data_IF_479081682492
#
_entry.id   IF_479081682492
#
_cell.length_a   1.000
_cell.length_b   1.000
_cell.length_c   1.000
_cell.angle_alpha   90.00
_cell.angle_beta   90.00
_cell.angle_gamma   90.00
#
_symmetry.space_group_name_H-M   'P 1'
#
loop_
_entity.id
_entity.type
_entity.pdbx_description
1 polymer ?
#
# COMPACT_ATOMS: atom_id res chain seq x y z
N UNK A 1 2.29 8.01 11.87
CA UNK A 1 1.72 9.24 11.52
C UNK A 1 1.34 9.13 10.28
N UNK A 2 0.35 10.02 10.44
CA UNK A 2 -0.68 9.83 9.00
C UNK A 2 -0.46 11.57 7.81
N UNK A 3 -0.78 11.22 6.84
CA UNK A 3 0.17 12.36 6.28
C UNK A 3 -0.99 12.86 4.91
N UNK A 4 -1.65 14.19 4.90
CA UNK A 4 -2.61 14.04 3.41
C UNK A 4 -2.08 14.55 2.54
N UNK A 5 -1.47 14.16 1.80
CA UNK A 5 -0.63 14.65 0.52
C UNK A 5 -1.05 14.39 -1.05
N UNK A 6 -2.21 14.00 -0.74
CA UNK A 6 -2.70 13.79 -2.27
C UNK A 6 -4.43 14.30 -2.68
N UNK A 7 -4.71 14.82 -3.14
CA UNK A 7 -5.79 15.25 -4.05
C UNK A 7 -6.71 14.61 -4.61
N UNK A 8 -8.09 14.99 -4.28
CA UNK A 8 -8.81 13.87 -5.43
C UNK A 8 -8.74 14.15 -7.08
N UNK A 9 -8.08 14.68 -7.73
CA UNK A 9 -7.56 14.91 -8.95
C UNK A 9 -6.27 14.00 -8.92
N UNK A 10 -5.11 13.83 -8.26
CA UNK A 10 -3.91 13.38 -7.87
C UNK A 10 -4.27 11.74 -8.04
N UNK A 11 -5.08 10.93 -6.49
CA UNK A 11 -5.73 9.80 -6.58
C UNK A 11 -6.23 9.04 -7.59
N UNK A 12 -7.60 9.87 -8.28
CA UNK A 12 -7.99 9.41 -9.57
C UNK A 12 -6.89 9.45 -10.75
N UNK A 13 -5.71 10.20 -10.84
CA UNK A 13 -4.74 10.19 -11.68
C UNK A 13 -4.26 8.82 -11.53
N UNK A 14 -4.01 8.21 -10.45
CA UNK A 14 -3.31 6.94 -9.64
C UNK A 14 -4.54 6.02 -10.14
N UNK A 15 -5.36 5.97 -9.77
CA UNK A 15 -6.36 5.01 -10.19
C UNK A 15 -6.67 4.49 -11.67
N UNK A 16 -6.70 5.59 -12.70
CA UNK A 16 -6.76 5.67 -13.70
C UNK A 16 -5.48 4.57 -14.54
N UNK A 17 -4.58 4.88 -13.98
CA UNK A 17 -3.57 4.51 -14.16
C UNK A 17 -3.69 2.42 -14.41
N UNK A 18 -4.60 1.86 -14.07
CA UNK A 18 -4.63 0.53 -13.43
C UNK A 18 -5.18 -0.13 -14.42
N UNK A 19 -4.81 -1.25 -14.44
CA UNK A 19 -5.83 -2.23 -15.73
C UNK A 19 -6.49 -3.42 -14.68
N UNK A 20 -6.44 -4.23 -15.56
CA UNK A 20 -7.48 -5.48 -14.86
C UNK A 20 -6.94 -5.84 -13.41
N UNK A 21 -8.27 -6.59 -12.58
CA UNK A 21 -7.58 -6.75 -11.23
C UNK A 21 -7.82 -8.38 -11.10
N UNK A 22 -7.35 -8.92 -10.06
CA UNK A 22 -6.92 -9.94 -10.26
C UNK A 22 -6.47 -10.41 -8.07
N UNK A 23 -7.17 -12.06 -8.31
CA UNK A 23 -7.04 -12.22 -6.86
C UNK A 23 -5.54 -12.17 -5.91
N UNK A 24 -5.75 -11.55 -5.23
CA UNK A 24 -4.26 -11.29 -4.17
C UNK A 24 -4.07 -12.30 -3.32
N UNK A 25 -2.32 -12.76 -3.56
CA UNK A 25 -1.79 -14.25 -2.73
C UNK A 25 -1.16 -14.01 -1.75
N UNK A 26 -1.12 -14.68 -0.32
CA UNK A 26 -0.59 -14.68 0.41
C UNK A 26 0.53 -15.52 0.37
N UNK A 27 1.56 -15.44 0.95
CA UNK A 27 3.24 -16.04 0.56
C UNK A 27 3.38 -17.10 1.82
N UNK A 28 4.06 -18.23 1.86
CA UNK A 28 4.69 -19.35 2.53
C UNK A 28 6.21 -19.51 2.48
N UNK A 29 7.30 -18.92 2.58
CA UNK A 29 8.55 -18.59 2.02
C UNK A 29 8.11 -18.12 0.74
N UNK A 30 8.78 -18.97 -0.03
CA UNK A 30 9.03 -18.34 -1.84
C UNK A 30 7.63 -18.94 -2.64
N UNK A 31 6.57 -19.60 -2.06
CA UNK A 31 5.71 -19.99 -2.25
C UNK A 31 4.65 -18.91 -2.41
N UNK A 32 3.73 -18.98 -3.35
CA UNK A 32 2.35 -17.92 -3.28
C UNK A 32 1.04 -18.90 -3.59
N UNK A 33 0.22 -18.61 -3.10
CA UNK A 33 -1.01 -19.74 -2.58
C UNK A 33 -2.17 -18.35 -2.31
N UNK A 34 -3.29 -18.90 -2.93
CA UNK A 34 -4.87 -18.19 -2.44
C UNK A 34 -4.91 -19.02 -1.41
N UNK A 35 -4.84 -17.88 -0.45
CA UNK A 35 -5.90 -18.21 0.93
C UNK A 35 -7.05 -17.26 1.37
N UNK A 36 -8.00 -17.60 1.03
CA UNK A 36 -9.07 -16.26 1.50
C UNK A 36 -9.60 -16.28 2.59
N UNK A 37 -9.05 -17.52 3.59
CA UNK A 37 -9.01 -16.95 5.01
C UNK A 37 -8.39 -15.89 6.12
N UNK A 38 -7.29 -15.85 4.89
CA UNK A 38 -5.84 -14.77 5.45
C UNK A 38 -6.30 -13.88 5.37
N UNK A 39 -6.18 -13.74 3.58
CA UNK A 39 -6.50 -12.39 2.80
C UNK A 39 -7.72 -12.75 1.32
N UNK A 40 -8.43 -12.02 1.42
CA UNK A 40 -9.61 -11.49 0.60
C UNK A 40 -9.38 -10.18 -0.40
N UNK A 41 -8.42 -9.74 -1.10
CA UNK A 41 -8.74 -8.97 -2.02
C UNK A 41 -8.05 -8.98 -3.62
N UNK A 42 -8.41 -8.18 -4.25
CA UNK A 42 -7.49 -8.34 -5.48
C UNK A 42 -6.74 -6.64 -5.55
N UNK A 43 -5.88 -7.25 -6.86
CA UNK A 43 -5.35 -6.34 -6.79
C UNK A 43 -4.43 -6.11 -8.85
N UNK A 44 -3.33 -4.77 -9.02
CA UNK A 44 -3.49 -4.65 -10.01
C UNK A 44 -1.86 -4.07 -9.81
N UNK A 45 -0.86 -4.92 -9.98
CA UNK A 45 0.60 -4.50 -10.36
C UNK A 45 0.95 -3.79 -11.53
N UNK A 46 1.68 -2.67 -11.20
CA UNK A 46 2.58 -1.95 -12.06
C UNK A 46 3.45 -2.72 -13.09
N UNK A 47 3.74 -2.44 -14.34
CA UNK A 47 4.76 -3.13 -15.08
C UNK A 47 5.59 -1.94 -15.42
N UNK A 48 4.93 -0.70 -15.62
CA UNK A 48 5.50 0.60 -15.62
C UNK A 48 5.64 1.50 -14.63
N UNK A 49 6.64 1.84 -13.75
CA UNK A 49 6.26 2.55 -13.03
C UNK A 49 6.43 4.25 -13.19
N UNK A 50 6.86 4.58 -14.90
CA UNK A 50 6.87 5.71 -15.10
C UNK A 50 5.97 7.07 -15.22
N UNK A 51 5.12 6.59 -15.20
CA UNK A 51 3.74 7.58 -14.94
C UNK A 51 3.50 7.73 -13.40
N UNK A 52 3.63 6.56 -12.52
CA UNK A 52 3.15 6.69 -10.85
C UNK A 52 4.37 7.26 -10.26
N UNK A 53 5.77 7.68 -10.93
CA UNK A 53 6.63 8.20 -10.12
C UNK A 53 6.45 9.98 -10.55
N UNK A 54 5.69 10.20 -11.36
CA UNK A 54 5.60 11.55 -11.56
C UNK A 54 4.70 12.04 -10.63
N UNK A 55 3.62 11.39 -10.35
CA UNK A 55 2.27 11.56 -9.14
C UNK A 55 2.81 11.54 -7.76
N UNK A 56 3.62 10.38 -7.24
CA UNK A 56 3.84 10.58 -5.96
C UNK A 56 5.30 10.64 -5.75
N UNK A 57 6.37 10.65 -6.39
CA UNK A 57 7.65 11.35 -5.93
C UNK A 57 7.44 12.90 -5.15
N UNK A 58 7.39 13.12 -6.03
CA UNK A 58 7.45 15.14 -5.37
C UNK A 58 6.72 14.93 -4.11
N UNK A 59 5.28 14.15 -3.99
CA UNK A 59 5.12 14.14 -2.61
C UNK A 59 5.52 13.59 -1.31
N UNK A 60 6.19 12.91 -1.65
CA UNK A 60 6.62 11.81 -0.72
C UNK A 60 8.36 11.94 -0.35
N UNK A 61 8.93 12.64 -1.30
CA UNK A 61 10.50 13.30 -0.70
C UNK A 61 10.78 13.30 0.50
N UNK A 62 9.84 13.96 1.22
CA UNK A 62 10.54 14.69 2.51
C UNK A 62 9.53 13.70 3.50
N UNK A 63 9.41 12.70 2.95
CA UNK A 63 9.73 11.16 3.56
C UNK A 63 10.40 10.49 4.05
N UNK A 64 11.50 10.76 2.83
CA UNK A 64 12.80 9.64 2.70
C UNK A 64 12.69 8.90 1.30
N UNK A 65 11.43 9.14 0.50
CA UNK A 65 11.07 8.11 0.17
C UNK A 65 11.72 8.74 -1.71
N UNK A 66 12.38 8.18 -2.05
CA UNK A 66 13.46 9.02 -3.59
C UNK A 66 13.47 8.05 -4.83
N UNK A 67 12.38 6.66 -4.55
CA UNK A 67 12.52 5.87 -5.99
C UNK A 67 11.65 5.40 -5.43
N UNK A 68 10.37 4.46 -6.67
CA UNK A 68 9.55 3.10 -6.14
C UNK A 68 9.95 2.49 -7.56
N UNK A 69 10.95 1.83 -7.42
CA UNK A 69 11.60 0.94 -8.62
C UNK A 69 11.11 -0.24 -9.09
N UNK A 70 10.32 -1.23 -7.52
CA UNK A 70 10.53 -2.46 -7.65
C UNK A 70 8.96 -2.88 -7.56
N UNK A 71 8.36 -3.01 -6.27
CA UNK A 71 6.83 -3.87 -6.54
C UNK A 71 5.96 -2.48 -5.72
N UNK A 72 4.97 -2.27 -7.14
CA UNK A 72 3.99 -1.06 -7.05
C UNK A 72 2.94 -1.58 -7.36
N UNK A 73 1.91 -1.34 -6.96
CA UNK A 73 0.51 -2.02 -6.72
C UNK A 73 -0.62 -0.91 -6.49
N UNK A 74 -2.08 -0.99 -6.67
CA UNK A 74 -3.36 -1.07 -5.89
C UNK A 74 -4.25 -2.21 -5.69
N UNK A 75 -4.40 -1.69 -4.72
CA UNK A 75 -4.75 -3.00 -4.08
C UNK A 75 -7.08 -2.40 -4.24
N UNK A 76 -7.59 -3.42 -4.13
CA UNK A 76 -8.93 -3.10 -4.21
C UNK A 76 -9.56 -4.49 -3.04
N UNK A 77 -10.20 -3.94 -2.47
CA UNK A 77 -11.30 -4.47 -1.36
C UNK A 77 -12.73 -4.17 -1.65
N UNK A 78 -13.43 -4.65 -1.89
CA UNK A 78 -15.12 -5.00 -2.14
C UNK A 78 -15.45 -5.31 -0.45
N UNK A 79 -16.90 -5.54 -0.53
CA UNK A 79 -17.62 -6.30 0.89
C UNK A 79 -17.18 -7.49 0.56
N UNK A 80 -16.78 -7.67 1.93
CA UNK A 80 -16.38 -9.03 2.79
C UNK A 80 -14.62 -9.01 2.70
N UNK A 81 -14.50 -8.05 1.78
CA UNK A 81 -12.75 -8.62 1.58
C UNK A 81 -12.10 -7.81 3.02
N UNK A 82 -10.78 -8.22 3.11
CA UNK A 82 -9.80 -8.15 4.40
C UNK A 82 -8.53 -8.92 4.14
N UNK A 83 -7.97 -7.84 5.06
CA UNK A 83 -6.47 -8.51 4.73
C UNK A 83 -5.91 -9.07 6.42
N UNK A 84 -5.70 -10.58 7.33
CA UNK A 84 -5.71 -10.47 8.76
C UNK A 84 -4.08 -9.79 8.84
N UNK A 85 -3.77 -9.69 10.01
CA UNK A 85 -2.97 -9.22 10.86
C UNK A 85 -1.57 -9.82 10.37
N UNK A 86 -0.91 -9.47 9.83
CA UNK A 86 0.69 -10.04 9.44
C UNK A 86 1.75 -8.56 9.02
N UNK A 87 2.95 -9.48 8.69
CA UNK A 87 4.10 -8.45 8.60
C UNK A 87 4.26 -9.07 7.19
N UNK A 88 5.51 -7.88 6.28
CA UNK A 88 5.64 -8.36 5.07
C UNK A 88 7.29 -8.34 5.00
N UNK A 89 8.01 -8.44 5.86
CA UNK A 89 9.33 -8.75 6.21
C UNK A 89 9.82 -10.15 5.02
N UNK A 90 8.73 -11.11 4.90
CA UNK A 90 9.57 -12.52 4.29
C UNK A 90 9.28 -12.16 2.83
N UNK A 91 9.45 -11.15 2.14
CA UNK A 91 9.45 -11.51 0.92
C UNK A 91 10.59 -12.17 0.16
N UNK A 92 10.98 -13.02 -1.02
CA UNK A 92 11.39 -13.89 -1.58
C UNK A 92 12.50 -13.45 -1.79
N UNK A 93 13.26 -12.69 -2.01
CA UNK A 93 14.64 -11.84 -2.34
C UNK A 93 15.24 -11.22 -0.59
N UNK A 94 14.19 -10.70 0.31
CA UNK A 94 14.58 -10.43 1.43
C UNK A 94 14.99 -8.58 1.64
N UNK A 95 14.85 -8.05 0.41
CA UNK A 95 15.43 -7.08 0.52
C UNK A 95 14.33 -5.51 0.51
N UNK A 96 13.08 -5.90 0.66
CA UNK A 96 11.66 -5.39 1.50
C UNK A 96 12.34 -4.55 2.70
N UNK A 97 12.04 -3.25 2.52
CA UNK A 97 12.53 -2.49 3.75
C UNK A 97 10.98 -1.60 4.52
N UNK A 98 10.36 -0.85 4.02
CA UNK A 98 9.20 -0.46 4.32
C UNK A 98 8.00 -0.21 2.75
N UNK A 99 6.84 0.14 3.55
CA UNK A 99 5.30 -0.10 3.22
C UNK A 99 5.28 1.30 3.08
N UNK A 100 4.73 1.77 1.89
CA UNK A 100 4.03 3.06 1.17
C UNK A 100 2.75 3.04 0.87
N UNK A 101 2.16 3.56 1.72
CA UNK A 101 0.38 3.02 1.52
C UNK A 101 -0.11 4.67 1.09
N UNK A 102 -1.12 4.67 0.02
CA UNK A 102 -1.61 6.21 -0.06
C UNK A 102 -3.47 5.64 -0.31
N UNK A 103 -4.35 6.40 0.21
CA UNK A 103 -5.72 5.72 0.68
C UNK A 103 -6.22 6.73 -0.77
N UNK A 104 -6.66 5.99 -1.85
CA UNK A 104 -7.04 6.26 -2.99
C UNK A 104 -8.79 6.16 -2.73
N UNK A 105 -9.50 5.96 -1.98
CA UNK A 105 -10.94 6.14 -1.55
C UNK A 105 -11.29 7.12 -0.50
N UNK A 106 -11.97 7.71 -0.44
CA UNK A 106 -12.43 8.40 0.78
C UNK A 106 -13.84 8.20 1.67
N UNK A 107 -13.51 8.74 2.94
CA UNK A 107 -13.92 7.61 4.75
C UNK A 107 -14.86 7.90 4.11
N UNK A 108 -16.11 8.31 3.23
CA UNK A 108 -17.27 8.30 3.05
C UNK A 108 -17.62 6.87 1.61
N UNK A 109 -16.69 6.90 1.51
CA UNK A 109 -17.37 5.93 0.04
C UNK A 109 -17.33 4.40 0.00
N UNK A 110 -16.68 4.13 1.95
CA UNK A 110 -16.76 2.65 2.18
C UNK A 110 -17.46 1.92 3.74
N UNK A 111 -17.63 1.40 4.16
CA UNK A 111 -18.16 1.24 5.45
C UNK A 111 -16.83 -0.22 6.18
N UNK A 112 -16.42 0.13 6.96
CA UNK A 112 -15.19 -1.37 7.58
C UNK A 112 -13.67 -0.72 6.65
N UNK A 113 -13.41 -1.62 6.68
CA UNK A 113 -12.09 -1.98 5.70
C UNK A 113 -11.17 -0.98 6.66
N UNK A 114 -11.17 -0.15 7.60
CA UNK A 114 -10.01 0.13 8.48
C UNK A 114 -8.11 -0.43 8.13
N UNK A 115 -7.50 0.49 7.68
CA UNK A 115 -6.16 -0.21 7.82
C UNK A 115 -5.44 0.04 9.19
N UNK A 116 -5.36 -0.89 9.66
CA UNK A 116 -4.38 -0.85 11.32
C UNK A 116 -3.02 -0.95 11.28
N UNK A 117 -2.03 -0.36 11.76
CA UNK A 117 -0.75 -0.48 11.49
C UNK A 117 0.31 -0.04 12.99
N UNK A 118 0.39 -1.43 13.19
CA UNK A 118 1.28 -1.09 14.77
C UNK A 118 0.12 -0.63 16.07
N UNK A 119 -1.47 -1.03 16.15
CA UNK A 119 -1.94 -1.04 16.90
C UNK A 119 -2.99 0.70 16.60
N UNK A 120 -2.17 1.68 15.81
CA UNK A 120 -3.18 2.41 15.26
C UNK A 120 -3.65 2.39 14.26
N UNK A 121 -4.69 2.81 14.11
CA UNK A 121 -5.99 3.19 13.00
C UNK A 121 -5.63 3.95 11.92
N UNK A 122 -5.39 4.34 11.37
CA UNK A 122 -4.84 5.09 9.93
C UNK A 122 -6.26 5.67 9.34
N UNK A 123 -6.10 6.73 9.12
CA UNK A 123 -7.17 8.04 8.45
C UNK A 123 -8.06 7.14 7.36
N UNK A 124 -9.06 7.17 7.49
CA UNK A 124 -9.58 6.91 6.15
C UNK A 124 -9.66 7.88 5.14
N UNK A 125 -9.38 9.51 5.48
CA UNK A 125 -9.39 10.48 4.62
C UNK A 125 -8.63 10.34 3.16
N UNK A 126 -9.12 10.46 1.85
CA UNK A 126 -8.68 10.42 0.78
C UNK A 126 -7.47 11.25 0.78
N UNK A 127 -6.03 10.55 0.18
CA UNK A 127 -5.26 10.98 0.02
C UNK A 127 -4.11 11.00 1.26
N UNK A 128 -4.81 10.22 2.13
CA UNK A 128 -4.04 9.46 3.46
C UNK A 128 -2.98 8.93 3.49
N UNK A 129 -1.42 9.42 3.56
CA UNK A 129 -0.05 8.39 3.51
C UNK A 129 0.64 7.54 4.52
N UNK A 130 0.72 6.97 4.74
CA UNK A 130 1.76 6.27 5.81
C UNK A 130 2.71 5.61 4.95
N UNK A 131 4.31 5.52 5.67
CA UNK A 131 5.43 4.97 5.60
C UNK A 131 5.39 4.19 7.24
N UNK A 132 5.38 2.95 6.96
CA UNK A 132 5.87 2.51 8.09
C UNK A 132 6.81 1.11 7.48
N UNK A 133 7.41 0.07 8.69
CA UNK A 133 8.80 -0.86 8.41
C UNK A 133 8.03 -2.14 7.88
N UNK A 134 8.66 -3.03 6.72
CA UNK A 134 7.87 -3.97 6.66
C UNK A 134 7.84 -5.19 7.63
N UNK A 135 8.62 -4.84 8.75
CA UNK A 135 8.29 -5.59 10.03
C UNK A 135 7.36 -5.31 11.13
N UNK A 136 6.49 -4.47 10.60
CA UNK A 136 5.26 -3.88 11.48
C UNK A 136 4.36 -4.47 11.13
N UNK A 137 3.55 -4.92 12.32
CA UNK A 137 2.29 -5.38 12.03
C UNK A 137 1.40 -5.15 11.34
N UNK A 138 0.49 -5.18 10.60
CA UNK A 138 -0.76 -4.35 10.04
C UNK A 138 -1.81 -5.69 9.37
N UNK A 139 -2.89 -4.90 9.49
CA UNK A 139 -4.10 -5.21 8.76
C UNK A 139 -5.38 -4.67 8.23
N UNK A 140 -6.38 -5.11 7.19
CA UNK A 140 -7.23 -4.07 6.94
C UNK A 140 -8.46 -4.99 7.46
N UNK A 141 -9.56 -4.62 8.24
CA UNK A 141 -10.62 -5.16 8.84
C UNK A 141 -11.84 -5.20 7.52
N UNK A 142 -12.35 -5.66 8.37
CA UNK A 142 -13.60 -6.36 6.82
C UNK A 142 -14.38 -5.41 6.47
N UNK A 143 -14.16 -4.90 5.44
CA UNK A 143 -15.03 -4.41 4.61
C UNK A 143 -16.51 -4.55 4.50
N UNK A 144 -17.32 -3.75 4.78
CA UNK A 144 -18.33 -4.11 5.36
C UNK A 144 -19.89 -3.67 4.05
N UNK A 145 -19.12 -2.62 3.86
CA UNK A 145 -19.97 -1.89 2.09
C UNK A 145 -19.31 -1.21 1.71
N UNK A 146 -19.22 -0.71 0.21
CA UNK A 146 -18.30 0.11 -0.84
C UNK A 146 -17.24 -0.60 -1.11
N UNK A 147 -16.24 0.08 -1.64
CA UNK A 147 -15.28 -0.50 -2.38
C UNK A 147 -14.10 0.98 -1.97
N UNK A 148 -12.75 0.05 -1.51
CA UNK A 148 -11.72 0.60 -0.65
C UNK A 148 -10.54 0.18 -1.72
N UNK A 149 -10.15 1.70 -1.94
CA UNK A 149 -8.66 1.36 -3.02
C UNK A 149 -7.36 2.14 -2.14
N UNK A 150 -6.38 1.38 -1.94
CA UNK A 150 -5.11 2.15 -2.03
C UNK A 150 -3.76 1.54 -2.96
N UNK A 151 -2.85 2.61 -3.00
CA UNK A 151 -1.84 2.44 -3.29
C UNK A 151 -0.89 1.85 -2.41
N UNK A 152 -0.37 0.53 -2.81
CA UNK A 152 1.16 0.20 -1.93
C UNK A 152 2.54 0.36 -2.63
N UNK A 153 3.48 0.72 -2.38
CA UNK A 153 4.47 0.29 -3.07
C UNK A 153 5.86 -0.42 -1.98
N UNK A 154 6.55 -1.70 -1.98
CA UNK A 154 7.35 -1.97 -1.40
C UNK A 154 8.51 -1.56 -1.91
N UNK A 155 9.47 -0.93 -0.89
CA UNK A 155 10.15 -0.27 -0.63
C UNK A 155 11.83 -0.85 -0.13
N UNK A 156 12.74 -0.79 -1.08
CA UNK A 156 13.74 -1.35 -0.87
C UNK A 156 15.18 0.06 -0.17
N UNK A 157 15.77 -0.77 0.04
CA UNK A 157 17.05 0.32 0.44
C UNK A 157 17.43 1.55 -0.23
N UNK A 158 17.57 1.20 -1.53
CA UNK A 158 17.93 1.82 -2.72
C UNK A 158 16.74 2.82 -3.61
N UNK A 159 15.07 2.48 -3.10
CA UNK A 159 14.44 3.70 -2.78
C UNK A 159 14.19 4.73 -1.97
N UNK A 160 15.15 4.20 -0.94
CA UNK A 160 15.27 5.29 0.17
C UNK A 160 16.01 6.23 0.74
N UNK A 161 16.11 7.33 0.69
CA UNK A 161 16.78 8.35 1.30
C UNK A 161 18.05 7.82 2.33
N UNK A 162 19.66 7.61 2.32
CA UNK A 162 20.52 7.18 3.14
C UNK A 162 20.64 8.23 4.27
N UNK A 163 20.43 7.83 5.88
CA UNK A 163 20.56 8.63 6.96
C UNK A 163 22.30 8.72 6.86
N UNK A 164 22.78 9.80 6.60
CA UNK A 164 24.01 10.27 6.53
C UNK A 164 24.65 10.05 7.86
N UNK A 165 25.72 9.48 7.62
CA UNK A 165 26.63 8.85 9.22
C UNK A 165 27.14 10.25 9.81
N UNK A 166 26.22 10.75 11.12
CA UNK A 166 27.26 11.56 11.59
C UNK A 166 28.30 11.23 11.88
N UNK A 167 29.56 11.71 11.54
CA UNK A 167 30.58 11.39 11.94
C UNK A 167 31.09 12.38 12.91
#
# INVERSE_FOLDING_TARGET
>A
MNYNLFSREETNALLNLAGNFYQAAVYSGNQAEINKRIRNSTKYDFQDNTFLKKIILPKVKDLGVIDIGHEAMILKYDEGHFFKRHIDRTSPDGKRRKNLIIQLSDEDEYEGGELIVDQTTVSKKLGTTVLFDCSTYHEVKLLKSGTRFCFLAHLQKSDLLQESKLI
#
